data_IF_537684131320
#
_entry.id   IF_537684131320
#
_cell.length_a   1.000
_cell.length_b   1.000
_cell.length_c   1.000
_cell.angle_alpha   90.00
_cell.angle_beta   90.00
_cell.angle_gamma   90.00
#
_symmetry.space_group_name_H-M   'P 1'
#
loop_
_entity.id
_entity.type
_entity.pdbx_description
1 polymer ?
#
# COMPACT_ATOMS: atom_id res chain seq x y z
N UNK A 1 -15.49 10.28 6.18
CA UNK A 1 -14.81 10.12 5.10
C UNK A 1 -13.47 11.48 4.74
N UNK A 2 -12.66 11.53 4.20
CA UNK A 2 -11.30 11.97 4.02
C UNK A 2 -11.09 12.19 2.36
N UNK A 3 -10.13 12.77 2.06
CA UNK A 3 -10.47 13.33 0.45
C UNK A 3 -8.51 13.91 0.88
N UNK A 4 -7.83 12.33 0.34
CA UNK A 4 -6.54 12.82 0.47
C UNK A 4 -6.08 13.49 -1.37
N UNK A 5 -5.12 14.18 -1.44
CA UNK A 5 -4.61 14.67 -2.79
C UNK A 5 -3.30 14.87 -2.87
N UNK A 6 -2.75 14.63 -3.99
CA UNK A 6 -1.30 15.04 -4.13
C UNK A 6 -0.08 16.15 -3.91
N UNK A 7 0.73 16.10 -3.35
CA UNK A 7 1.28 17.83 -2.79
C UNK A 7 2.81 17.32 -3.04
N UNK A 8 3.31 18.16 -3.47
CA UNK A 8 4.82 18.33 -3.23
C UNK A 8 5.36 18.67 -1.70
N UNK A 9 6.57 18.33 -1.83
CA UNK A 9 7.84 18.45 -0.37
C UNK A 9 6.89 19.72 0.44
N UNK A 10 6.78 20.83 -0.44
CA UNK A 10 6.42 22.19 0.61
C UNK A 10 4.80 22.06 1.04
N UNK A 11 4.13 20.84 0.16
CA UNK A 11 2.91 20.75 0.95
C UNK A 11 2.10 21.56 -0.46
N UNK A 12 2.39 22.14 -1.58
CA UNK A 12 1.22 22.63 -2.47
C UNK A 12 0.85 21.61 -3.21
N UNK A 13 -0.28 21.79 -3.97
CA UNK A 13 -1.03 20.65 -4.71
C UNK A 13 -0.63 20.78 -5.87
N UNK A 14 -0.55 19.36 -6.26
CA UNK A 14 -0.08 19.05 -7.37
C UNK A 14 -1.54 17.92 -8.02
N UNK A 15 -2.46 17.26 -7.69
CA UNK A 15 -3.30 16.74 -8.07
C UNK A 15 -4.06 16.17 -7.36
N UNK A 16 -5.46 16.08 -8.08
CA UNK A 16 -6.48 14.82 -7.73
C UNK A 16 -5.84 13.39 -7.70
N UNK A 17 -4.97 12.98 -8.63
CA UNK A 17 -4.72 11.90 -9.00
C UNK A 17 -3.78 11.04 -8.16
N UNK A 18 -4.40 10.47 -7.46
CA UNK A 18 -3.21 9.79 -6.30
C UNK A 18 -2.55 8.86 -6.78
N UNK A 19 -2.36 8.59 -8.33
CA UNK A 19 -1.37 7.56 -8.33
C UNK A 19 -0.01 7.94 -8.91
N UNK A 20 0.82 6.89 -8.23
CA UNK A 20 2.21 6.82 -8.77
C UNK A 20 2.65 6.96 -10.22
N UNK A 21 2.27 7.36 -10.99
CA UNK A 21 2.91 7.09 -12.45
C UNK A 21 4.20 8.38 -12.41
N UNK A 22 5.49 6.99 -12.25
CA UNK A 22 6.38 7.39 -12.67
C UNK A 22 6.72 8.28 -14.03
N UNK A 23 6.52 9.21 -14.53
CA UNK A 23 6.26 9.21 -16.40
C UNK A 23 7.58 8.85 -16.90
N UNK A 24 7.54 7.69 -17.67
CA UNK A 24 7.98 7.09 -18.51
C UNK A 24 9.11 7.68 -19.73
N UNK A 25 9.69 9.48 -18.78
CA UNK A 25 10.53 10.14 -19.22
C UNK A 25 11.78 8.87 -20.01
N UNK A 26 11.68 9.07 -21.28
CA UNK A 26 13.13 8.08 -21.56
C UNK A 26 14.84 8.67 -21.12
N UNK A 27 14.71 8.46 -20.35
CA UNK A 27 16.22 9.45 -18.97
C UNK A 27 16.81 7.92 -18.12
N UNK A 28 17.99 7.65 -18.72
CA UNK A 28 18.42 6.02 -18.26
C UNK A 28 18.85 6.60 -16.46
N UNK A 29 18.27 7.73 -15.57
CA UNK A 29 18.12 7.25 -14.65
C UNK A 29 17.58 6.50 -13.95
N UNK A 30 18.24 5.65 -12.38
CA UNK A 30 17.34 4.27 -12.06
C UNK A 30 16.25 4.78 -11.55
N UNK A 31 15.28 3.97 -12.13
CA UNK A 31 13.86 4.23 -11.50
C UNK A 31 13.62 4.20 -10.19
N UNK A 32 14.70 4.88 -9.26
CA UNK A 32 14.40 4.44 -7.71
C UNK A 32 14.18 5.88 -6.99
N UNK A 33 13.47 5.91 -6.36
CA UNK A 33 13.17 6.88 -4.66
C UNK A 33 13.00 7.96 -4.77
N UNK A 34 12.26 8.35 -5.99
CA UNK A 34 11.52 9.55 -5.88
C UNK A 34 10.37 9.74 -5.04
N UNK A 35 10.61 10.27 -3.99
CA UNK A 35 9.89 10.58 -2.75
C UNK A 35 8.04 10.90 -3.31
N UNK A 36 7.14 10.62 -2.79
CA UNK A 36 5.73 11.38 -3.03
C UNK A 36 4.89 11.47 -1.60
N UNK A 37 4.82 12.65 -2.05
CA UNK A 37 3.95 13.54 -0.75
C UNK A 37 2.79 13.78 -1.40
N UNK A 38 1.92 13.08 -0.11
CA UNK A 38 0.31 13.22 -0.35
C UNK A 38 -0.65 13.96 1.03
N UNK A 39 -1.51 14.75 1.06
CA UNK A 39 -2.41 15.45 2.01
C UNK A 39 -3.20 14.99 2.15
N UNK A 40 -4.35 14.95 3.46
CA UNK A 40 -5.25 14.74 3.60
C UNK A 40 -5.82 15.32 5.19
N UNK A 41 -7.08 15.68 5.59
CA UNK A 41 -7.51 16.20 6.56
C UNK A 41 -8.16 14.92 7.49
N UNK A 42 -7.84 15.07 8.66
CA UNK A 42 -8.67 14.27 9.71
C UNK A 42 -8.79 15.01 10.62
N UNK A 43 -9.89 14.53 11.03
CA UNK A 43 -11.00 15.51 12.62
C UNK A 43 -9.96 17.00 12.21
N UNK A 44 -10.27 17.80 11.36
CA UNK A 44 -9.46 18.93 11.21
C UNK A 44 -8.26 18.80 11.65
N UNK A 45 -7.33 17.79 11.66
CA UNK A 45 -5.75 17.92 11.70
C UNK A 45 -5.38 17.60 9.84
N UNK A 46 -4.23 18.07 9.51
CA UNK A 46 -4.23 17.87 8.33
C UNK A 46 -2.50 16.65 8.95
N UNK A 47 -2.66 15.48 7.53
CA UNK A 47 -1.97 14.70 8.15
C UNK A 47 -0.96 14.41 6.84
N UNK A 48 -0.04 14.71 6.25
CA UNK A 48 1.30 14.53 5.48
C UNK A 48 1.93 13.35 5.52
N UNK A 49 1.88 12.72 4.36
CA UNK A 49 2.26 11.16 4.06
C UNK A 49 3.61 11.65 3.03
N UNK A 50 4.72 11.05 3.62
CA UNK A 50 5.86 11.06 2.70
C UNK A 50 6.27 9.90 2.93
N UNK A 51 6.52 9.37 1.44
CA UNK A 51 5.98 8.04 0.75
C UNK A 51 7.07 8.02 -0.34
N UNK A 52 7.76 6.78 -0.57
CA UNK A 52 8.61 6.02 -1.16
C UNK A 52 8.37 5.20 -1.87
N UNK A 53 8.21 4.08 -3.44
CA UNK A 53 8.41 2.72 -4.08
C UNK A 53 9.21 2.10 -3.18
N UNK A 54 8.14 0.99 -2.49
CA UNK A 54 8.96 -0.17 -1.81
C UNK A 54 9.37 -1.27 -2.87
N UNK A 55 10.58 -1.21 -3.36
CA UNK A 55 11.55 -1.94 -4.35
C UNK A 55 12.12 -2.91 -3.33
N UNK A 56 11.76 -3.46 -2.37
CA UNK A 56 11.88 -4.67 -1.59
C UNK A 56 10.21 -5.29 -1.19
N UNK A 57 9.56 -5.10 -1.68
CA UNK A 57 8.24 -5.93 -1.73
C UNK A 57 8.21 -7.29 -1.82
N UNK A 58 9.12 -7.64 -3.13
CA UNK A 58 8.94 -8.99 -3.90
C UNK A 58 10.99 -9.43 -3.37
N UNK A 59 10.85 -10.57 -3.04
CA UNK A 59 11.99 -11.30 -3.14
C UNK A 59 12.85 -10.84 -4.62
N UNK A 60 13.78 -10.91 -4.32
CA UNK A 60 15.09 -11.02 -5.50
C UNK A 60 14.73 -12.44 -6.66
N UNK A 61 14.59 -12.09 -7.49
CA UNK A 61 14.27 -13.42 -8.63
C UNK A 61 12.79 -14.04 -8.42
N UNK A 62 12.02 -13.46 -7.71
CA UNK A 62 10.49 -13.54 -7.89
C UNK A 62 9.72 -13.89 -9.45
N UNK A 63 9.27 -14.81 -9.93
CA UNK A 63 8.42 -15.12 -10.71
C UNK A 63 7.03 -15.33 -10.82
N UNK A 64 5.93 -15.10 -11.07
CA UNK A 64 4.67 -15.53 -11.10
C UNK A 64 4.21 -16.63 -12.40
N UNK A 65 4.45 -17.41 -11.74
CA UNK A 65 3.41 -18.74 -12.35
C UNK A 65 1.92 -18.43 -12.79
N UNK A 66 1.42 -18.40 -14.40
CA UNK A 66 -0.30 -18.79 -14.24
C UNK A 66 -0.29 -20.08 -15.24
N UNK A 67 -1.16 -20.74 -15.15
CA UNK A 67 -2.02 -22.11 -15.29
C UNK A 67 -3.01 -21.84 -15.58
N UNK A 68 -3.41 -22.57 -16.92
CA UNK A 68 -5.14 -22.64 -17.46
C UNK A 68 -5.19 -24.53 -18.03
N UNK A 69 -5.00 -25.01 -16.86
CA UNK A 69 -4.91 -26.64 -17.19
C UNK A 69 -3.85 -27.14 -16.51
N UNK A 70 -3.77 -27.89 -17.37
CA UNK A 70 -2.45 -28.84 -16.51
C UNK A 70 -1.15 -27.95 -17.07
N UNK A 71 0.33 -28.60 -16.72
CA UNK A 71 2.00 -27.91 -16.84
C UNK A 71 1.86 -27.58 -18.17
N UNK A 72 1.60 -28.24 -19.10
CA UNK A 72 1.96 -27.74 -20.36
C UNK A 72 1.67 -26.03 -20.81
N UNK A 73 0.34 -25.46 -20.28
CA UNK A 73 -0.46 -24.68 -20.55
C UNK A 73 0.64 -23.24 -19.57
N UNK A 74 1.70 -23.81 -18.27
CA UNK A 74 2.41 -22.86 -17.50
C UNK A 74 2.80 -21.73 -17.64
N UNK A 75 2.31 -20.28 -17.54
CA UNK A 75 3.35 -19.34 -18.01
C UNK A 75 4.09 -18.54 -17.09
N UNK A 76 5.30 -19.03 -16.72
CA UNK A 76 6.17 -17.99 -15.91
C UNK A 76 6.51 -16.84 -16.91
N UNK A 77 6.06 -15.68 -15.65
CA UNK A 77 6.19 -14.12 -15.87
C UNK A 77 7.24 -13.55 -15.14
N UNK A 78 8.63 -13.28 -15.47
CA UNK A 78 8.69 -12.17 -14.28
C UNK A 78 8.03 -10.76 -13.81
N UNK A 79 7.68 -11.06 -12.32
CA UNK A 79 6.62 -9.94 -12.13
C UNK A 79 7.51 -8.83 -12.24
N UNK A 80 6.06 -7.98 -13.11
CA UNK A 80 6.37 -6.42 -13.49
C UNK A 80 7.14 -5.85 -11.96
N UNK A 81 7.73 -4.96 -12.18
CA UNK A 81 8.55 -4.25 -10.95
C UNK A 81 7.35 -2.99 -10.05
N UNK A 82 7.43 -3.07 -8.98
CA UNK A 82 6.40 -2.61 -8.13
C UNK A 82 6.24 -0.88 -8.44
N UNK A 83 5.20 -0.62 -8.70
CA UNK A 83 5.02 1.08 -9.29
C UNK A 83 4.37 1.53 -8.41
N UNK A 84 3.19 0.98 -7.24
CA UNK A 84 2.26 1.50 -6.24
C UNK A 84 2.10 1.46 -4.98
N UNK A 85 2.79 0.06 -4.72
CA UNK A 85 3.00 -0.06 -3.48
C UNK A 85 4.67 0.78 -2.57
N UNK A 86 4.07 1.59 -1.89
CA UNK A 86 4.63 2.41 -1.36
C UNK A 86 4.82 2.36 0.42
N UNK A 87 6.20 3.08 1.01
CA UNK A 87 6.41 2.70 2.50
C UNK A 87 6.95 4.35 2.62
N UNK A 88 7.06 4.55 3.96
CA UNK A 88 7.72 5.67 4.70
C UNK A 88 7.08 6.25 5.83
N UNK A 89 6.31 7.51 6.08
CA UNK A 89 5.83 7.91 7.34
C UNK A 89 4.65 8.95 7.14
N UNK A 90 3.57 8.64 7.92
CA UNK A 90 2.81 10.68 8.59
C UNK A 90 3.32 11.32 8.98
N UNK A 91 3.16 12.38 8.68
CA UNK A 91 3.65 13.63 9.87
C UNK A 91 2.28 14.08 10.24
N UNK A 92 2.18 14.90 11.53
CA UNK A 92 0.89 15.62 11.69
C UNK A 92 1.57 16.81 12.70
N UNK A 93 0.81 18.43 13.01
CA UNK A 93 1.39 19.28 13.97
C UNK A 93 0.80 18.82 15.71
N UNK A 94 -0.41 18.20 15.44
CA UNK A 94 -1.09 17.81 16.40
C UNK A 94 -1.08 16.60 17.22
N UNK A 95 -1.02 15.72 16.46
CA UNK A 95 -1.04 13.76 16.75
C UNK A 95 0.21 13.56 16.46
N UNK A 96 0.69 12.18 17.41
CA UNK A 96 1.27 11.76 16.98
C UNK A 96 2.12 10.76 15.70
N UNK A 97 2.84 11.62 14.89
CA UNK A 97 3.00 10.71 13.45
C UNK A 97 3.57 9.20 13.24
N UNK A 98 3.77 8.47 12.15
CA UNK A 98 4.54 7.38 12.63
C UNK A 98 4.58 6.15 10.95
N UNK A 99 5.14 5.09 11.03
CA UNK A 99 5.03 4.58 10.06
C UNK A 99 3.68 4.24 9.08
N UNK A 100 4.13 4.58 8.01
CA UNK A 100 2.94 4.32 6.64
C UNK A 100 3.56 2.96 5.72
N UNK A 101 2.16 2.43 5.47
CA UNK A 101 2.40 1.46 4.20
C UNK A 101 1.44 1.41 3.29
N UNK A 102 1.27 1.86 2.30
CA UNK A 102 0.07 2.50 1.36
C UNK A 102 0.05 2.21 -0.35
N UNK A 103 -0.43 1.47 -0.71
CA UNK A 103 -1.11 1.16 -2.25
C UNK A 103 -1.53 2.56 -2.69
N UNK A 104 -0.77 2.67 -3.98
CA UNK A 104 -1.45 3.67 -4.88
C UNK A 104 -2.19 3.09 -6.28
N UNK A 105 -2.40 1.91 -6.41
CA UNK A 105 -2.65 1.08 -7.69
C UNK A 105 -4.29 1.50 -7.87
N UNK A 106 -4.94 1.81 -7.11
CA UNK A 106 -6.71 2.27 -7.09
C UNK A 106 -6.79 3.01 -5.68
N UNK A 107 -6.08 4.21 -5.90
CA UNK A 107 -6.50 5.08 -4.83
C UNK A 107 -5.50 4.75 -3.59
N UNK A 108 -5.22 5.61 -2.72
CA UNK A 108 -5.11 5.41 -1.52
C UNK A 108 -5.75 4.11 -0.70
N UNK A 109 -4.63 3.30 -0.51
CA UNK A 109 -4.92 1.75 0.15
C UNK A 109 -4.07 1.58 1.41
N UNK A 110 -4.44 1.11 1.87
CA UNK A 110 -3.49 0.90 3.32
C UNK A 110 -3.38 0.96 4.56
N UNK A 111 -2.57 0.84 5.36
CA UNK A 111 -2.14 0.82 6.59
C UNK A 111 -1.41 2.23 7.08
N UNK A 112 -1.31 2.71 8.36
CA UNK A 112 -0.34 4.06 9.12
C UNK A 112 -0.65 4.16 10.47
N UNK A 113 0.23 4.63 11.08
CA UNK A 113 0.41 4.87 12.38
C UNK A 113 0.12 6.38 13.03
N UNK A 114 -1.07 6.89 13.63
CA UNK A 114 -1.45 7.64 14.26
C UNK A 114 -1.49 7.77 15.75
N UNK A 115 -1.30 8.49 16.27
CA UNK A 115 -1.71 8.57 17.70
C UNK A 115 -1.34 7.37 18.77
N UNK A 116 -0.35 6.74 18.21
CA UNK A 116 0.47 4.89 18.71
C UNK A 116 -0.58 3.98 18.05
N UNK A 117 -1.50 4.19 17.04
CA UNK A 117 -2.63 3.44 17.10
C UNK A 117 -2.41 3.18 15.22
N UNK A 118 -3.03 1.86 14.87
CA UNK A 118 -3.33 1.64 13.24
C UNK A 118 -4.20 1.81 13.25
N UNK A 119 -4.21 2.72 11.50
CA UNK A 119 -5.13 3.35 11.06
C UNK A 119 -5.45 2.75 9.78
N UNK A 120 -6.00 2.05 9.50
CA UNK A 120 -6.76 1.99 7.53
C UNK A 120 -6.93 3.18 7.14
N UNK A 121 -6.90 3.19 5.77
CA UNK A 121 -7.37 4.09 4.85
C UNK A 121 -7.86 3.24 3.45
N UNK A 122 -8.71 3.47 3.01
CA UNK A 122 -9.12 2.94 1.31
C UNK A 122 -10.05 3.61 0.77
N UNK A 123 -10.31 3.61 -0.56
CA UNK A 123 -11.05 4.22 -1.24
C UNK A 123 -12.62 4.17 -0.95
N UNK A 124 -13.53 5.08 -1.19
CA UNK A 124 -14.90 4.63 -1.15
C UNK A 124 -15.17 4.28 -2.28
N UNK A 125 -16.28 3.33 -2.61
CA UNK A 125 -16.66 2.39 -3.69
C UNK A 125 -17.27 3.44 -4.26
N UNK A 126 -17.18 4.43 -5.19
CA UNK A 126 -18.06 5.56 -5.95
C UNK A 126 -18.47 4.93 -7.56
N UNK A 127 -19.57 5.62 -7.85
CA UNK A 127 -19.89 4.69 -9.38
C UNK A 127 -19.58 5.57 -10.19
N UNK A 128 -18.98 6.95 -9.90
CA UNK A 128 -18.89 8.06 -10.45
C UNK A 128 -17.63 8.51 -9.88
N UNK A 129 -16.45 8.40 -10.57
CA UNK A 129 -14.98 9.43 -10.23
C UNK A 129 -15.44 10.81 -10.90
N UNK A 130 -15.95 11.70 -10.53
CA UNK A 130 -15.67 13.07 -10.99
C UNK A 130 -14.84 13.43 -11.87
N UNK A 131 -14.65 14.02 -13.20
CA UNK A 131 -12.97 14.27 -13.46
C UNK A 131 -12.94 15.61 -12.78
N UNK A 132 -11.78 15.52 -12.31
CA UNK A 132 -11.65 17.11 -11.21
C UNK A 132 -12.03 16.86 -9.80
N UNK A 133 -12.21 16.36 -8.99
CA UNK A 133 -12.30 16.17 -7.83
C UNK A 133 -11.72 15.27 -7.17
N UNK A 134 -11.14 15.25 -5.80
CA UNK A 134 -10.39 14.45 -4.82
C UNK A 134 -11.19 13.02 -4.86
N UNK A 135 -10.95 11.94 -4.76
CA UNK A 135 -11.15 10.67 -4.92
C UNK A 135 -11.64 10.46 -3.12
N UNK A 136 -13.20 10.03 -2.95
CA UNK A 136 -13.64 9.67 -1.14
C UNK A 136 -12.90 8.80 -0.79
N UNK A 137 -12.23 8.87 0.60
CA UNK A 137 -11.53 7.81 1.53
C UNK A 137 -12.17 7.65 2.67
N UNK A 138 -12.37 6.33 3.40
CA UNK A 138 -12.89 5.73 4.47
C UNK A 138 -11.52 5.59 5.21
N UNK A 139 -11.45 5.81 6.77
CA UNK A 139 -10.50 5.59 7.27
C UNK A 139 -11.27 5.47 8.60
N UNK A 140 -10.58 4.34 9.51
CA UNK A 140 -11.23 3.70 10.29
C UNK A 140 -9.92 2.84 11.31
N UNK A 141 -9.58 3.24 12.72
CA UNK A 141 -9.04 2.85 13.48
C UNK A 141 -9.18 1.35 13.38
N UNK A 142 -8.13 0.81 13.31
CA UNK A 142 -7.78 -1.52 13.58
C UNK A 142 -8.55 -1.70 14.95
N UNK A 143 -9.14 -2.40 14.69
CA UNK A 143 -10.02 -3.30 15.86
C UNK A 143 -9.53 -4.33 16.21
N UNK A 144 -7.95 -4.76 16.13
CA UNK A 144 -7.73 -5.80 16.87
C UNK A 144 -7.73 -5.88 18.43
N UNK A 145 -8.68 -6.88 18.99
CA UNK A 145 -7.58 -7.48 20.25
C UNK A 145 -6.58 -7.42 20.80
N UNK A 146 -6.42 -6.09 21.47
CA UNK A 146 -4.96 -6.75 22.41
C UNK A 146 -5.16 -8.17 22.45
N UNK A 147 -4.85 -8.88 21.22
CA UNK A 147 -4.18 -10.36 22.00
C UNK A 147 -2.61 -10.20 23.00
N UNK A 148 -3.44 -10.40 23.64
CA UNK A 148 -2.17 -9.64 24.98
C UNK A 148 -1.10 -11.28 24.19
N UNK A 149 0.12 -10.43 24.99
CA UNK A 149 1.25 -11.48 24.88
C UNK A 149 1.07 -12.96 25.72
N UNK A 150 0.42 -14.06 25.27
CA UNK A 150 -0.05 -15.17 25.55
C UNK A 150 1.22 -15.76 24.99
N UNK A 151 2.29 -15.77 26.03
CA UNK A 151 2.86 -17.05 25.87
C UNK A 151 2.64 -18.41 26.19
N UNK A 152 1.57 -18.62 25.21
CA UNK A 152 0.88 -20.17 24.84
C UNK A 152 2.20 -20.89 24.12
N UNK A 153 2.24 -22.08 24.71
CA UNK A 153 3.14 -22.64 24.28
C UNK A 153 2.12 -23.63 23.45
N UNK A 154 2.27 -23.47 22.25
CA UNK A 154 1.29 -24.25 21.05
C UNK A 154 2.91 -25.32 20.87
N UNK A 155 2.62 -26.49 21.02
CA UNK A 155 3.43 -26.95 20.22
C UNK A 155 3.35 -27.48 19.20
N UNK A 156 4.81 -27.71 18.61
CA UNK A 156 4.48 -27.52 16.70
C UNK A 156 3.45 -28.59 16.24
N UNK A 157 2.72 -27.79 15.26
CA UNK A 157 2.20 -29.14 14.51
C UNK A 157 3.57 -29.77 13.56
N UNK A 158 3.24 -31.10 13.38
CA UNK A 158 3.76 -32.18 12.88
C UNK A 158 4.09 -31.28 11.25
N UNK A 159 5.26 -31.14 11.16
CA UNK A 159 5.62 -31.06 9.78
C UNK A 159 5.05 -31.50 8.11
N UNK A 160 3.51 -31.14 8.33
CA UNK A 160 2.99 -32.03 6.57
C UNK A 160 3.20 -30.84 5.54
N UNK A 161 3.80 -31.66 4.69
CA UNK A 161 3.84 -30.38 3.80
C UNK A 161 2.09 -30.20 3.05
N UNK A 162 2.03 -29.33 2.76
CA UNK A 162 0.05 -29.02 1.90
C UNK A 162 0.55 -29.52 0.85
N UNK A 163 -0.03 -30.46 -0.07
CA UNK A 163 0.27 -31.08 -1.58
C UNK A 163 -0.88 -31.49 -2.32
N UNK A 164 -1.04 -31.47 -2.76
CA UNK A 164 -2.61 -32.19 -3.49
C UNK A 164 -2.11 -33.36 -3.82
N UNK A 165 -2.37 -34.87 -3.19
CA UNK A 165 -1.72 -36.24 -3.43
C UNK A 165 -2.37 -36.22 -5.06
N UNK A 166 -1.63 -36.38 -5.84
CA UNK A 166 -2.00 -37.11 -7.59
C UNK A 166 -2.88 -38.72 -7.11
N UNK A 167 -3.40 -39.15 -7.47
CA UNK A 167 -4.29 -40.06 -7.71
C UNK A 167 -3.65 -40.43 -9.12
N UNK A 168 -3.15 -41.85 -8.67
CA UNK A 168 -2.74 -42.49 -9.91
C UNK A 168 -3.91 -43.22 -10.58
#
# INVERSE_FOLDING_TARGET
IVYPIKVDESGSFLSYDLSHRVLHRRSPSPRSKSPAFYELYYKGQPLKFNLSLNNNLLAPGFVSERRYGGIANAKIQSHPYNSCHMIGEVRSRALAGGLAALSTCDGLKGVFQLMHEDYFIEPVSTSFREGGAAQPHRMYKRQAPEHGAEHGRRPPAPQGTCGVQGMV
#
